data_IF_999276903393
#
_entry.id   IF_999276903393
#
_cell.length_a   1.000
_cell.length_b   1.000
_cell.length_c   1.000
_cell.angle_alpha   90.00
_cell.angle_beta   90.00
_cell.angle_gamma   90.00
#
_symmetry.space_group_name_H-M   'P 1'
#
loop_
_entity.id
_entity.type
_entity.pdbx_description
1 polymer ?
#
# COMPACT_ATOMS: atom_id res chain seq x y z
N UNK A 1 71.55 -12.49 -27.64
CA UNK A 1 70.36 -13.39 -26.25
C UNK A 1 69.20 -13.37 -26.76
N UNK A 2 68.36 -13.88 -27.81
CA UNK A 2 68.14 -15.04 -27.15
C UNK A 2 66.85 -15.20 -26.17
N UNK A 3 65.52 -15.13 -26.57
CA UNK A 3 64.55 -15.51 -25.87
C UNK A 3 62.83 -15.49 -25.95
N UNK A 4 62.37 -16.10 -26.80
CA UNK A 4 61.46 -16.72 -26.91
C UNK A 4 59.72 -16.06 -26.45
N UNK A 5 58.80 -15.90 -26.99
CA UNK A 5 57.48 -16.17 -27.26
C UNK A 5 56.99 -17.25 -26.52
N UNK A 6 55.72 -16.82 -25.47
CA UNK A 6 54.84 -17.96 -25.79
C UNK A 6 53.26 -17.74 -25.08
N UNK A 7 52.14 -17.64 -26.63
CA UNK A 7 51.17 -17.57 -26.37
C UNK A 7 50.26 -18.52 -25.39
N UNK A 8 48.88 -17.46 -24.71
CA UNK A 8 48.18 -18.53 -24.66
C UNK A 8 46.75 -18.01 -24.75
N UNK A 9 46.30 -18.37 -25.71
CA UNK A 9 44.69 -17.97 -25.84
C UNK A 9 43.90 -19.34 -25.19
N UNK A 10 43.06 -18.53 -24.33
CA UNK A 10 42.61 -19.16 -23.38
C UNK A 10 40.66 -19.64 -24.28
N UNK A 11 40.69 -20.47 -24.75
CA UNK A 11 39.53 -21.42 -24.63
C UNK A 11 37.80 -20.48 -24.54
N UNK A 12 37.57 -19.67 -25.28
CA UNK A 12 36.14 -19.34 -24.78
C UNK A 12 35.23 -20.37 -25.05
N UNK A 13 34.69 -20.70 -24.16
CA UNK A 13 33.98 -21.63 -23.85
C UNK A 13 32.02 -21.45 -24.18
N UNK A 14 31.58 -21.54 -25.14
CA UNK A 14 30.58 -20.93 -26.12
C UNK A 14 29.45 -21.48 -24.92
N UNK A 15 28.63 -20.40 -24.51
CA UNK A 15 27.31 -20.59 -23.87
C UNK A 15 26.32 -21.55 -24.89
N UNK A 16 26.16 -22.74 -24.39
CA UNK A 16 25.41 -23.86 -24.68
C UNK A 16 23.85 -22.82 -25.42
N UNK A 17 23.33 -22.95 -26.54
CA UNK A 17 22.01 -22.15 -26.83
C UNK A 17 21.23 -23.16 -26.22
N UNK A 18 20.32 -23.04 -25.59
CA UNK A 18 19.32 -23.69 -24.54
C UNK A 18 17.91 -22.73 -25.30
N UNK A 19 17.74 -23.80 -26.63
CA UNK A 19 16.40 -23.37 -27.68
C UNK A 19 15.14 -23.69 -26.35
N UNK A 20 14.85 -22.92 -25.75
CA UNK A 20 13.41 -22.78 -25.14
C UNK A 20 11.93 -23.29 -25.95
N UNK A 21 11.67 -24.70 -25.81
CA UNK A 21 10.66 -25.38 -26.19
C UNK A 21 9.51 -25.18 -24.92
N UNK A 22 8.07 -24.27 -25.66
CA UNK A 22 7.20 -24.26 -25.00
C UNK A 22 6.47 -25.27 -24.65
N UNK A 23 7.18 -26.12 -23.28
CA UNK A 23 6.69 -27.05 -22.49
C UNK A 23 5.09 -26.89 -22.42
N UNK A 24 4.05 -27.50 -22.80
CA UNK A 24 2.50 -27.69 -22.46
C UNK A 24 2.38 -28.05 -21.00
N UNK A 25 2.28 -27.35 -19.70
CA UNK A 25 1.77 -28.09 -18.82
C UNK A 25 0.65 -27.30 -18.74
N UNK A 26 -0.72 -28.38 -18.27
CA UNK A 26 -1.82 -28.04 -18.01
C UNK A 26 -2.04 -28.07 -16.66
N UNK A 27 -3.12 -27.81 -16.07
CA UNK A 27 -3.65 -27.79 -14.80
C UNK A 27 -3.42 -27.13 -14.11
N UNK A 28 -4.09 -26.31 -13.52
CA UNK A 28 -4.44 -26.29 -12.24
C UNK A 28 -3.94 -25.65 -11.10
N UNK A 29 -3.43 -24.12 -11.84
CA UNK A 29 -2.62 -23.45 -11.34
C UNK A 29 -3.34 -22.44 -10.37
N UNK A 30 -3.40 -22.50 -9.12
CA UNK A 30 -4.24 -22.21 -8.14
C UNK A 30 -3.86 -20.86 -7.74
N UNK A 31 -4.22 -20.28 -8.86
CA UNK A 31 -3.28 -18.65 -8.75
C UNK A 31 -3.20 -18.23 -7.57
N UNK A 32 -1.63 -18.22 -7.16
CA UNK A 32 -1.96 -17.23 -5.91
C UNK A 32 -1.44 -15.85 -6.06
N UNK A 33 -3.02 -15.81 -6.05
CA UNK A 33 -3.36 -14.23 -6.23
C UNK A 33 -2.51 -13.97 -4.98
N UNK A 34 -1.34 -13.15 -5.30
CA UNK A 34 -0.53 -12.29 -4.45
C UNK A 34 -0.75 -11.27 -3.71
N UNK A 35 -2.42 -11.66 -2.91
CA UNK A 35 -3.41 -10.36 -2.17
C UNK A 35 -2.50 -9.95 -0.95
N UNK A 36 -1.65 -8.65 -1.45
CA UNK A 36 -1.00 -7.91 -0.08
C UNK A 36 -2.12 -7.01 -0.21
N UNK A 37 -2.94 -7.39 1.05
CA UNK A 37 -3.56 -6.33 1.66
C UNK A 37 -3.58 -5.43 2.06
N UNK A 38 -2.15 -5.64 3.28
CA UNK A 38 -2.00 -5.06 4.29
C UNK A 38 -0.60 -4.43 3.81
N UNK A 39 -0.15 -3.02 4.24
CA UNK A 39 1.41 -2.31 3.92
C UNK A 39 1.32 -1.43 5.14
N UNK A 40 2.23 -1.07 5.85
CA UNK A 40 2.93 -0.62 6.92
C UNK A 40 4.14 0.57 6.38
N UNK A 41 3.10 1.72 6.79
CA UNK A 41 4.28 2.85 7.04
C UNK A 41 4.76 3.59 8.16
N UNK A 42 6.09 3.29 8.50
CA UNK A 42 6.43 3.47 9.65
C UNK A 42 5.34 2.81 11.14
N UNK A 43 4.66 3.75 11.97
CA UNK A 43 4.06 3.18 12.58
C UNK A 43 2.31 3.10 12.66
N UNK A 44 2.21 3.85 10.97
CA UNK A 44 0.86 3.25 10.58
C UNK A 44 0.66 1.95 9.66
N UNK A 45 -0.56 1.58 9.62
CA UNK A 45 -1.29 0.32 9.49
C UNK A 45 -2.22 0.72 8.07
N UNK A 46 -2.32 0.41 6.87
CA UNK A 46 -2.77 0.89 6.11
C UNK A 46 -3.91 -0.68 5.24
N UNK A 47 -4.64 -0.91 5.18
CA UNK A 47 -6.02 -2.44 5.68
C UNK A 47 -6.81 -2.31 4.06
N UNK A 48 -7.17 -3.11 3.24
CA UNK A 48 -7.88 -3.24 1.98
C UNK A 48 -8.91 -3.85 2.57
N UNK A 49 -9.88 -3.33 2.82
CA UNK A 49 -11.32 -3.40 3.17
C UNK A 49 -12.40 -3.49 1.60
N UNK A 50 -12.49 -4.62 1.13
CA UNK A 50 -13.19 -4.44 -0.13
C UNK A 50 -12.80 -3.50 -1.25
N UNK A 51 -13.62 -2.19 -1.15
CA UNK A 51 -13.43 -1.27 -2.13
C UNK A 51 -12.45 -0.12 -1.51
N UNK A 52 -12.36 -0.14 -0.26
CA UNK A 52 -11.54 0.80 0.51
C UNK A 52 -10.72 0.56 1.23
N UNK A 53 -9.79 1.62 1.58
CA UNK A 53 -8.17 1.62 2.53
C UNK A 53 -8.95 2.16 3.89
N UNK A 54 -8.24 1.49 4.98
CA UNK A 54 -8.63 1.42 6.41
C UNK A 54 -7.10 1.66 6.81
N UNK A 55 -7.18 2.99 7.79
CA UNK A 55 -5.78 3.33 8.41
C UNK A 55 -5.74 3.44 9.76
N UNK A 56 -4.84 2.72 10.42
CA UNK A 56 -4.82 3.10 11.81
C UNK A 56 -3.53 3.43 12.26
N UNK A 57 -3.37 3.50 13.75
CA UNK A 57 -1.63 4.23 14.36
C UNK A 57 -1.33 3.06 15.02
N UNK A 58 -0.44 1.98 14.66
CA UNK A 58 -0.36 1.16 15.39
C UNK A 58 0.32 1.11 16.94
N UNK A 59 0.77 2.81 16.83
CA UNK A 59 1.48 3.31 18.24
C UNK A 59 0.06 3.61 19.05
N UNK A 60 -0.58 4.00 18.52
CA UNK A 60 -1.97 4.69 19.29
C UNK A 60 -2.82 3.48 19.69
N UNK A 61 -2.50 2.59 19.26
CA UNK A 61 -3.28 1.52 19.85
C UNK A 61 -2.75 0.71 20.73
N UNK A 62 -1.04 0.62 20.60
CA UNK A 62 -0.12 -0.05 21.86
C UNK A 62 -0.43 0.82 23.32
N UNK A 63 -0.45 2.64 22.74
CA UNK A 63 -0.69 3.15 23.88
C UNK A 63 -2.39 2.96 24.39
N UNK A 64 -2.93 3.51 23.73
CA UNK A 64 -4.11 2.58 24.35
C UNK A 64 -4.47 1.16 24.72
N UNK A 65 -3.66 0.35 24.83
CA UNK A 65 -3.61 -1.37 25.12
C UNK A 65 -2.87 -0.91 26.59
N UNK A 66 -1.59 -0.20 26.75
CA UNK A 66 -0.91 -0.19 27.77
C UNK A 66 -1.80 0.74 28.87
N UNK A 67 -2.74 2.22 28.50
CA UNK A 67 -3.59 2.52 29.57
C UNK A 67 -4.73 1.23 30.20
N UNK A 68 -5.35 0.83 28.87
CA UNK A 68 -6.09 -0.43 29.86
C UNK A 68 -5.70 -1.32 30.78
N UNK A 69 -4.54 -2.00 30.30
CA UNK A 69 -3.61 -2.97 31.71
C UNK A 69 -3.54 -2.27 32.73
N UNK A 70 -2.83 -1.09 32.78
CA UNK A 70 -2.57 -0.04 33.42
C UNK A 70 -3.48 0.52 34.63
N UNK A 71 -5.05 0.31 33.37
CA UNK A 71 -6.37 0.65 35.11
C UNK A 71 -6.60 -0.51 35.36
N UNK A 72 -6.35 -1.56 34.95
CA UNK A 72 -6.67 -2.68 35.11
C UNK A 72 -5.89 -3.37 36.55
N UNK A 73 -4.82 -3.34 36.49
CA UNK A 73 -4.05 -3.84 37.59
C UNK A 73 -3.71 -2.55 38.68
N UNK A 74 -4.85 -1.68 38.61
CA UNK A 74 -4.48 -0.99 39.55
C UNK A 74 -3.32 0.13 40.05
N UNK A 75 -2.66 -0.25 39.14
CA UNK A 75 -1.16 0.62 39.04
C UNK A 75 -1.19 2.26 38.30
N UNK A 76 -2.62 2.88 38.21
CA UNK A 76 -2.77 3.66 37.97
C UNK A 76 -2.96 5.03 38.78
N UNK A 77 -2.13 5.53 39.36
CA UNK A 77 -1.65 6.68 40.34
C UNK A 77 -2.68 7.96 39.68
N UNK A 78 -3.35 8.08 40.78
CA UNK A 78 -4.40 9.53 40.97
C UNK A 78 -4.00 10.86 39.90
N UNK A 79 -3.79 10.60 38.41
CA UNK A 79 -3.57 11.80 37.53
C UNK A 79 -4.85 12.20 37.16
N UNK A 80 -5.03 12.95 36.94
CA UNK A 80 -6.71 13.84 36.64
C UNK A 80 -8.07 13.12 36.43
N UNK A 81 -8.98 13.80 37.26
CA UNK A 81 -10.24 13.34 37.04
C UNK A 81 -10.92 13.94 35.77
N UNK A 82 -10.25 14.92 35.19
CA UNK A 82 -11.10 16.13 34.47
C UNK A 82 -11.54 15.26 33.51
N UNK A 83 -11.01 14.32 32.43
CA UNK A 83 -11.23 13.77 30.91
C UNK A 83 -12.21 12.31 31.08
N UNK A 84 -12.99 12.04 30.64
CA UNK A 84 -13.79 10.61 30.33
C UNK A 84 -14.59 9.58 31.07
N UNK A 85 -15.30 9.69 31.21
CA UNK A 85 -16.36 8.36 31.59
C UNK A 85 -16.42 7.35 30.84
N UNK A 86 -15.04 6.56 30.04
CA UNK A 86 -14.61 6.05 29.27
C UNK A 86 -14.25 4.87 29.82
N UNK A 87 -14.67 3.79 31.07
CA UNK A 87 -14.43 2.40 31.65
C UNK A 87 -14.03 1.58 30.53
N UNK A 88 -13.15 1.62 29.93
CA UNK A 88 -13.07 -0.21 29.03
C UNK A 88 -13.28 -1.17 29.66
N UNK A 89 -14.29 -1.87 29.41
CA UNK A 89 -14.74 -3.21 30.07
C UNK A 89 -13.79 -4.09 29.55
N UNK A 90 -13.35 -4.25 28.26
CA UNK A 90 -12.71 -5.40 27.65
C UNK A 90 -10.97 -4.77 26.65
N UNK A 91 -10.39 -5.67 26.96
CA UNK A 91 -9.14 -5.37 25.82
C UNK A 91 -9.62 -4.73 24.35
N UNK A 92 -11.00 -5.17 23.89
CA UNK A 92 -11.26 -5.40 23.00
C UNK A 92 -11.78 -3.89 22.59
N UNK A 93 -12.50 -3.68 23.37
CA UNK A 93 -13.16 -2.25 23.79
C UNK A 93 -12.39 -1.02 23.54
N UNK A 94 -11.10 -1.63 24.55
CA UNK A 94 -9.85 -0.38 24.22
C UNK A 94 -9.22 0.24 23.05
N UNK A 95 -9.42 -1.24 22.04
CA UNK A 95 -8.17 -1.29 21.20
C UNK A 95 -9.48 -0.04 20.06
N UNK A 96 -10.92 -0.39 20.33
CA UNK A 96 -11.97 -0.31 19.36
C UNK A 96 -11.95 1.46 19.62
N UNK A 97 -11.77 2.04 20.91
CA UNK A 97 -12.09 3.13 20.65
C UNK A 97 -10.45 4.14 20.47
N UNK A 98 -9.72 3.55 19.71
CA UNK A 98 -8.59 3.85 18.87
C UNK A 98 -9.08 4.26 17.12
N UNK A 99 -8.68 5.78 17.26
CA UNK A 99 -9.50 6.40 15.96
C UNK A 99 -8.71 5.96 14.91
N UNK A 100 -9.34 4.78 14.09
CA UNK A 100 -9.39 4.60 12.83
C UNK A 100 -10.02 5.52 11.76
N UNK A 101 -9.08 5.64 10.77
CA UNK A 101 -9.36 6.35 9.86
C UNK A 101 -10.09 5.45 8.26
N UNK A 102 -11.15 6.37 7.82
CA UNK A 102 -10.95 5.79 5.98
C UNK A 102 -10.29 6.99 5.27
N UNK A 103 -9.73 6.27 4.42
CA UNK A 103 -8.85 7.11 3.55
C UNK A 103 -9.97 7.00 2.15
N UNK A 104 -10.79 8.62 2.45
CA UNK A 104 -11.13 9.09 1.20
C UNK A 104 -10.50 9.35 -0.18
N UNK A 105 -10.40 8.87 -0.85
CA UNK A 105 -10.06 8.96 -2.24
C UNK A 105 -11.46 9.19 -3.38
N UNK A 106 -11.45 9.69 -3.75
CA UNK A 106 -12.70 9.60 -5.09
C UNK A 106 -12.82 7.97 -5.38
N UNK A 107 -14.24 7.46 -4.63
CA UNK A 107 -14.36 6.16 -4.42
C UNK A 107 -13.85 5.75 -5.51
N UNK A 108 -12.66 4.33 -4.68
CA UNK A 108 -12.00 3.59 -5.60
C UNK A 108 -13.11 2.52 -5.96
N UNK A 109 -13.89 2.78 -7.04
CA UNK A 109 -14.80 1.92 -7.79
C UNK A 109 -14.44 0.81 -7.97
N UNK A 110 -13.19 -0.05 -7.57
CA UNK A 110 -12.85 -1.51 -7.84
C UNK A 110 -12.47 -1.93 -6.74
N UNK A 111 -12.34 -3.05 -6.38
CA UNK A 111 -11.92 -4.06 -5.23
C UNK A 111 -10.49 -3.92 -5.69
N UNK A 112 -9.90 -3.79 -4.31
CA UNK A 112 -8.59 -3.47 -3.99
C UNK A 112 -7.85 -5.14 -4.00
N UNK A 113 -6.58 -5.80 -4.34
CA UNK A 113 -6.45 -6.76 -4.32
C UNK A 113 -4.58 -6.93 -3.90
N UNK A 114 -4.08 -5.32 -4.23
CA UNK A 114 -2.78 -5.12 -3.70
C UNK A 114 -2.38 -3.48 -3.20
N UNK A 115 -1.91 -3.33 -2.30
CA UNK A 115 -1.68 -2.24 -1.86
C UNK A 115 -0.01 -2.11 -1.69
N UNK A 116 0.59 -0.72 -2.12
CA UNK A 116 1.86 -0.61 -1.96
C UNK A 116 2.31 0.63 -1.95
N UNK A 117 2.88 0.57 -0.85
CA UNK A 117 3.78 2.54 -0.76
C UNK A 117 4.71 2.64 -0.86
N UNK A 118 4.99 3.89 -1.69
CA UNK A 118 5.94 4.44 -2.19
C UNK A 118 7.76 4.35 -0.78
N UNK A 119 8.56 4.74 -1.47
CA UNK A 119 9.80 4.71 -0.12
C UNK A 119 10.14 5.55 0.63
N UNK A 120 9.32 6.74 0.66
CA UNK A 120 8.83 7.67 1.34
C UNK A 120 7.74 8.41 2.20
N UNK A 121 6.74 6.87 1.90
CA UNK A 121 5.63 7.04 2.51
C UNK A 121 4.88 8.28 2.17
N UNK A 122 5.17 8.82 1.06
CA UNK A 122 3.97 10.04 0.63
C UNK A 122 3.12 9.37 -0.55
N UNK A 123 3.03 8.59 -1.03
CA UNK A 123 2.24 7.97 -1.98
C UNK A 123 2.08 6.38 -1.77
N UNK A 124 0.52 5.94 -2.13
CA UNK A 124 0.29 4.44 -1.95
C UNK A 124 -0.52 4.17 -3.10
N UNK A 125 -0.01 3.25 -3.46
CA UNK A 125 -0.36 2.33 -4.86
C UNK A 125 -1.52 1.71 -4.86
N UNK A 126 -2.98 1.68 -5.14
CA UNK A 126 -3.92 0.69 -4.79
C UNK A 126 -4.04 0.35 -5.92
N UNK A 127 -3.82 -1.34 -5.99
CA UNK A 127 -3.90 -2.16 -7.04
C UNK A 127 -5.10 -3.02 -7.22
N UNK A 128 -6.23 -2.20 -8.17
CA UNK A 128 -7.00 -3.28 -8.49
C UNK A 128 -6.80 -4.49 -9.83
N UNK A 129 -7.92 -5.38 -9.75
CA UNK A 129 -7.83 -5.91 -10.61
C UNK A 129 -7.16 -5.69 -12.58
N UNK A 130 -7.49 -4.48 -13.07
CA UNK A 130 -7.43 -3.84 -14.29
C UNK A 130 -7.46 -2.32 -13.83
N UNK A 131 -7.08 -1.58 -12.89
CA UNK A 131 -7.25 -0.36 -12.29
C UNK A 131 -6.21 -0.14 -11.40
N UNK A 132 -5.37 0.86 -11.27
CA UNK A 132 -4.21 1.63 -10.25
C UNK A 132 -4.89 2.57 -9.97
N UNK A 133 -4.94 2.93 -8.26
CA UNK A 133 -5.05 4.45 -8.60
C UNK A 133 -3.90 4.53 -7.34
N UNK A 134 -3.23 6.34 -7.94
CA UNK A 134 -2.50 6.46 -6.60
C UNK A 134 -3.26 7.78 -5.94
N UNK A 135 -2.84 7.63 -4.37
CA UNK A 135 -3.04 8.02 -3.61
C UNK A 135 -2.71 8.69 -2.78
N UNK A 136 -2.51 10.22 -2.71
CA UNK A 136 -1.12 11.10 -1.65
C UNK A 136 -1.51 10.97 -0.19
N UNK A 137 -0.94 10.14 0.41
CA UNK A 137 -1.14 9.88 2.11
C UNK A 137 -0.76 11.45 2.63
N UNK A 138 -1.63 12.05 3.80
CA UNK A 138 -1.16 12.66 4.63
C UNK A 138 0.58 12.72 5.07
N UNK A 139 1.14 13.23 5.22
CA UNK A 139 2.80 13.91 5.41
C UNK A 139 3.06 13.39 6.93
N UNK A 140 3.80 12.09 7.93
CA UNK A 140 3.53 11.86 8.78
C UNK A 140 4.26 13.38 10.11
N UNK A 141 4.31 14.27 9.28
CA UNK A 141 4.74 15.78 10.13
C UNK A 141 3.44 16.79 9.32
N UNK A 142 2.89 16.36 9.03
CA UNK A 142 1.96 17.83 8.66
C UNK A 142 1.42 18.13 10.26
N UNK A 143 1.76 19.76 10.39
CA UNK A 143 1.18 19.84 11.63
C UNK A 143 -0.13 20.66 11.02
N UNK A 144 -1.10 20.42 11.72
CA UNK A 144 -2.33 21.26 11.67
C UNK A 144 -1.91 22.26 12.31
N UNK A 145 -2.71 23.37 11.51
CA UNK A 145 -2.87 24.82 11.51
C UNK A 145 -2.80 25.08 12.79
N UNK A 146 -3.08 24.16 13.98
CA UNK A 146 -4.04 24.26 15.28
C UNK A 146 -2.43 23.40 16.53
N UNK A 147 -1.53 23.25 16.28
CA UNK A 147 -0.77 23.32 16.94
C UNK A 147 -0.67 21.89 17.42
N UNK A 148 -1.02 20.66 17.15
CA UNK A 148 -1.26 19.27 17.73
C UNK A 148 -0.27 18.86 16.38
N UNK A 149 0.94 18.65 16.64
CA UNK A 149 1.97 17.64 15.75
C UNK A 149 1.44 16.26 16.08
N UNK A 150 1.17 15.73 14.50
CA UNK A 150 1.54 14.68 14.04
C UNK A 150 0.70 13.95 12.68
N UNK A 151 1.08 12.95 12.24
CA UNK A 151 -0.06 12.56 11.14
C UNK A 151 -1.83 12.19 11.31
N UNK A 152 -2.29 12.09 12.26
CA UNK A 152 -3.40 12.06 12.56
C UNK A 152 -3.54 13.15 12.86
N UNK A 153 -3.14 14.11 13.39
CA UNK A 153 -3.69 15.90 13.08
C UNK A 153 -4.20 16.31 12.43
N UNK A 154 -3.75 16.01 11.12
CA UNK A 154 -3.69 16.59 9.74
C UNK A 154 -4.62 16.10 8.66
N UNK A 155 -5.62 14.67 9.21
CA UNK A 155 -6.93 14.32 8.62
C UNK A 155 -7.48 15.97 9.06
N UNK A 156 -8.41 16.40 8.13
CA UNK A 156 -9.50 17.34 8.80
C UNK A 156 -10.67 16.40 8.90
N UNK A 157 -10.94 16.41 10.47
CA UNK A 157 -12.00 15.55 10.69
C UNK A 157 -12.95 16.39 10.30
N UNK A 158 -13.85 16.09 9.48
CA UNK A 158 -15.13 16.21 9.25
C UNK A 158 -16.02 15.39 10.40
N UNK A 159 -16.62 16.42 11.18
CA UNK A 159 -17.25 15.93 12.42
C UNK A 159 -17.76 14.39 11.83
N UNK A 160 -17.16 13.38 13.33
CA UNK A 160 -18.04 12.26 12.83
C UNK A 160 -19.65 12.50 12.97
N UNK A 161 -20.40 11.94 12.03
CA UNK A 161 -21.75 11.70 12.06
C UNK A 161 -21.70 10.63 13.34
N UNK A 162 -22.84 10.50 13.94
CA UNK A 162 -23.26 10.02 15.02
C UNK A 162 -23.56 8.46 14.80
N UNK A 163 -22.68 7.44 13.97
CA UNK A 163 -22.69 6.60 13.93
C UNK A 163 -21.67 5.72 13.88
N UNK A 164 -21.20 4.62 14.25
CA UNK A 164 -19.72 3.76 14.32
C UNK A 164 -18.89 3.89 12.94
N UNK A 165 -19.40 4.42 11.65
CA UNK A 165 -18.08 4.99 10.77
C UNK A 165 -17.16 5.52 11.18
N UNK A 166 -16.18 5.51 11.26
CA UNK A 166 -14.85 6.16 11.35
C UNK A 166 -14.55 6.99 10.81
N UNK A 167 -13.26 8.22 11.58
CA UNK A 167 -13.43 9.57 10.59
C UNK A 167 -12.74 9.36 9.85
N UNK A 168 -13.24 10.19 8.52
CA UNK A 168 -12.86 10.21 7.02
C UNK A 168 -11.71 11.21 6.79
N UNK A 169 -10.74 10.64 6.44
CA UNK A 169 -9.34 11.28 5.81
C UNK A 169 -9.34 11.73 4.42
N UNK A 170 -9.71 12.55 3.89
CA UNK A 170 -9.48 13.21 2.51
C UNK A 170 -8.30 13.12 1.91
N UNK A 171 -8.08 12.13 1.21
CA UNK A 171 -6.39 11.95 0.19
C UNK A 171 -6.99 12.63 -1.36
N UNK A 172 -6.07 13.35 -1.57
CA UNK A 172 -5.53 13.77 -3.02
C UNK A 172 -5.52 12.23 -3.86
N UNK A 173 -6.58 11.39 -4.72
CA UNK A 173 -6.10 9.73 -5.66
C UNK A 173 -6.09 10.59 -7.16
N UNK A 174 -5.53 9.51 -7.59
CA UNK A 174 -5.84 9.61 -9.67
C UNK A 174 -6.02 8.19 -9.81
N UNK A 175 -6.68 8.02 -10.77
CA UNK A 175 -7.09 6.89 -10.87
C UNK A 175 -6.19 6.64 -12.38
N UNK A 176 -5.16 5.81 -12.68
CA UNK A 176 -4.24 5.48 -13.42
C UNK A 176 -5.05 3.87 -14.30
N UNK A 177 -5.80 4.15 -15.19
CA UNK A 177 -6.02 3.04 -16.10
C UNK A 177 -7.46 2.48 -16.34
N UNK A 178 -8.39 3.66 -16.31
CA UNK A 178 -9.82 3.70 -16.12
C UNK A 178 -10.48 3.43 -17.88
N UNK A 179 -9.68 4.08 -18.71
CA UNK A 179 -10.36 4.28 -20.35
C UNK A 179 -8.72 3.97 -20.80
N UNK A 180 -7.57 4.36 -21.01
CA UNK A 180 -6.51 4.66 -21.00
C UNK A 180 -5.78 3.53 -21.48
N UNK A 181 -5.98 2.41 -19.99
CA UNK A 181 -4.69 1.16 -21.15
C UNK A 181 -5.34 0.90 -21.73
N UNK A 182 -6.95 0.51 -22.12
CA UNK A 182 -7.18 -1.08 -23.22
C UNK A 182 -7.51 0.25 -24.44
N UNK A 183 -7.70 1.53 -24.66
CA UNK A 183 -7.73 2.32 -25.59
C UNK A 183 -6.65 2.48 -27.10
N UNK A 184 -5.49 2.20 -26.79
CA UNK A 184 -4.19 2.25 -27.50
C UNK A 184 -3.66 1.07 -28.22
N UNK A 185 -4.79 -0.06 -28.34
CA UNK A 185 -4.58 -1.30 -29.31
C UNK A 185 -5.77 -1.62 -29.45
N UNK A 186 -6.81 -0.70 -30.44
CA UNK A 186 -8.19 -1.05 -30.64
C UNK A 186 -8.06 -1.37 -32.08
N UNK A 187 -6.99 -2.63 -32.43
CA UNK A 187 -6.75 -3.01 -33.51
C UNK A 187 -7.72 -4.46 -33.69
N UNK A 188 -8.84 -4.36 -33.59
CA UNK A 188 -9.98 -5.70 -33.74
C UNK A 188 -9.56 -7.17 -33.24
N UNK A 189 -9.67 -7.69 -32.36
CA UNK A 189 -10.34 -9.02 -31.89
C UNK A 189 -9.92 -9.07 -30.09
N UNK A 190 -9.32 -9.04 -29.38
CA UNK A 190 -8.97 -9.19 -28.21
C UNK A 190 -9.55 -8.44 -26.76
N UNK A 191 -11.14 -9.29 -26.77
CA UNK A 191 -12.03 -8.93 -25.45
C UNK A 191 -11.17 -9.11 -24.31
N UNK A 192 -11.86 -7.84 -23.38
CA UNK A 192 -11.22 -8.19 -22.20
C UNK A 192 -9.90 -7.15 -21.98
N UNK A 193 -9.74 -6.05 -22.01
CA UNK A 193 -8.68 -5.65 -21.62
C UNK A 193 -8.09 -5.89 -20.47
N UNK A 194 -6.69 -5.81 -20.75
CA UNK A 194 -5.59 -6.78 -20.24
C UNK A 194 -5.92 -6.52 -17.78
N UNK A 195 -5.35 -7.04 -17.22
CA UNK A 195 -5.36 -7.37 -15.99
C UNK A 195 -4.00 -6.77 -15.53
N UNK A 196 -3.43 -6.43 -14.37
CA UNK A 196 -2.57 -5.46 -13.33
C UNK A 196 -2.60 -6.88 -13.17
N UNK A 197 -0.88 -7.31 -13.63
CA UNK A 197 -0.59 -8.41 -13.21
C UNK A 197 0.55 -8.00 -12.07
N UNK A 198 0.93 -6.59 -11.69
CA UNK A 198 1.97 -6.23 -10.80
C UNK A 198 1.97 -4.76 -10.78
N UNK A 199 2.35 -3.83 -9.61
CA UNK A 199 2.61 -3.08 -9.65
C UNK A 199 3.77 -2.55 -8.51
N UNK A 200 4.67 -1.49 -8.93
CA UNK A 200 6.22 -1.30 -8.31
C UNK A 200 6.40 0.65 -8.33
N UNK A 201 7.04 0.64 -7.28
CA UNK A 201 7.40 2.00 -7.36
C UNK A 201 9.37 2.09 -7.84
N UNK A 202 9.46 2.58 -8.71
CA UNK A 202 10.64 2.60 -9.02
C UNK A 202 11.52 3.29 -8.36
N UNK A 203 12.82 2.16 -7.96
CA UNK A 203 13.55 2.59 -7.09
C UNK A 203 15.09 3.76 -7.00
N UNK A 204 15.00 3.70 -8.33
CA UNK A 204 15.61 4.76 -8.98
C UNK A 204 15.25 6.02 -9.55
N UNK A 205 13.42 6.42 -8.87
CA UNK A 205 12.93 7.65 -9.28
C UNK A 205 13.40 8.70 -8.32
N UNK A 206 14.36 9.70 -8.91
CA UNK A 206 14.77 10.58 -7.86
C UNK A 206 13.17 11.33 -7.05
N UNK A 207 12.33 11.23 -7.41
CA UNK A 207 11.04 11.95 -6.98
C UNK A 207 10.40 10.69 -5.82
N UNK A 208 10.74 9.66 -6.42
CA UNK A 208 9.81 8.13 -5.37
C UNK A 208 8.41 8.76 -6.00
N UNK A 209 8.18 8.87 -7.22
CA UNK A 209 7.19 9.56 -7.61
C UNK A 209 6.66 8.93 -9.35
N UNK A 210 7.63 7.21 -9.34
CA UNK A 210 7.50 6.79 -10.62
C UNK A 210 6.71 5.69 -10.72
N UNK A 211 5.62 5.05 -11.29
CA UNK A 211 5.18 3.62 -10.79
C UNK A 211 5.28 3.11 -12.07
N UNK A 212 5.73 1.87 -12.09
CA UNK A 212 6.08 0.95 -12.97
C UNK A 212 4.47 -0.66 -12.50
N UNK A 213 3.83 -0.24 -13.61
CA UNK A 213 2.60 -1.11 -14.12
C UNK A 213 3.11 -2.24 -14.82
N UNK A 214 2.91 -3.86 -14.22
CA UNK A 214 3.10 -4.74 -15.47
C UNK A 214 1.88 -5.74 -15.81
N UNK A 215 1.06 -5.71 -16.93
CA UNK A 215 0.52 -5.99 -17.22
C UNK A 215 0.10 -7.35 -17.65
N UNK A 216 -0.83 -8.30 -17.02
CA UNK A 216 -0.70 -9.85 -17.36
C UNK A 216 -0.48 -10.00 -18.92
N UNK A 217 -0.87 -9.56 -20.07
CA UNK A 217 -0.38 -9.53 -21.58
C UNK A 217 1.40 -9.90 -21.48
N UNK A 218 2.33 -9.53 -20.53
CA UNK A 218 3.62 -8.96 -20.23
C UNK A 218 4.26 -7.56 -20.74
N UNK A 219 2.95 -6.83 -20.78
CA UNK A 219 3.04 -5.21 -21.34
C UNK A 219 3.47 -4.59 -19.84
N UNK A 220 4.85 -3.76 -20.11
CA UNK A 220 5.17 -2.68 -18.65
C UNK A 220 4.68 -1.77 -19.14
N UNK A 221 4.59 -0.57 -18.12
CA UNK A 221 4.27 0.34 -18.24
C UNK A 221 4.93 1.57 -17.09
N UNK A 222 5.26 2.54 -17.82
CA UNK A 222 5.94 3.54 -16.45
C UNK A 222 4.84 4.76 -16.31
N UNK A 223 4.49 5.24 -15.32
CA UNK A 223 3.47 5.92 -14.87
C UNK A 223 4.05 7.35 -13.78
#
# INVERSE_FOLDING_TARGET
MNGYSFWHSTLCSQPRRQTWAPGRRSQGSKEISNTQRAVIRGTDLFVAVGSEVRWISLKACKDAYVQFESTRLGVASSIDETQSDYKATSQQDAIQHVPWYRVLGSALGFEIRRLVCNKSGKLLAVVGRRQVAVVTLPGPESPNRAGVKGAFAAARMDKPSDEFDGACVSCASKIIGGTAIGRQGAQAGEGRGARVADALWHSMSSSDSHLVVLLSSGVVKGV
#
